data_IF_133588196486
#
_entry.id   IF_133588196486
#
_cell.length_a   1.000
_cell.length_b   1.000
_cell.length_c   1.000
_cell.angle_alpha   90.00
_cell.angle_beta   90.00
_cell.angle_gamma   90.00
#
_symmetry.space_group_name_H-M   'P 1'
#
loop_
_entity.id
_entity.type
_entity.pdbx_description
1 polymer ?
#
# COMPACT_ATOMS: atom_id res chain seq x y z
N UNK A 1 -7.58 5.66 10.11
CA UNK A 1 -7.97 6.92 9.14
C UNK A 1 -6.36 7.48 8.93
N UNK A 2 -4.90 6.44 8.71
CA UNK A 2 -3.84 6.49 8.82
C UNK A 2 -3.63 4.95 7.48
N UNK A 3 -4.44 5.18 6.53
CA UNK A 3 -3.86 3.88 5.74
C UNK A 3 -3.59 4.43 4.24
N UNK A 4 -2.45 3.53 3.94
CA UNK A 4 -1.37 4.06 2.67
C UNK A 4 -1.45 2.41 2.15
N UNK A 5 -1.89 3.03 0.71
CA UNK A 5 -2.09 1.93 -0.56
C UNK A 5 -0.60 2.13 -1.37
N UNK A 6 0.27 0.80 -0.88
CA UNK A 6 1.45 1.10 -1.75
C UNK A 6 1.33 -0.24 -2.80
N UNK A 7 1.81 0.74 -4.08
CA UNK A 7 2.01 -0.44 -5.69
C UNK A 7 3.24 -0.20 -6.22
N UNK A 8 3.50 -1.63 -6.79
CA UNK A 8 4.63 -1.79 -7.16
C UNK A 8 4.50 -3.56 -7.96
N UNK A 9 5.47 -3.31 -8.74
CA UNK A 9 5.32 -4.65 -9.29
C UNK A 9 6.70 -5.75 -8.56
N UNK A 10 7.77 -4.72 -7.97
CA UNK A 10 8.86 -5.92 -7.37
C UNK A 10 7.82 -5.78 -5.34
N UNK A 11 8.25 -7.06 -4.69
CA UNK A 11 7.61 -7.68 -3.79
C UNK A 11 8.48 -7.06 -2.94
N UNK A 12 9.49 -7.12 -3.23
CA UNK A 12 10.94 -6.87 -1.81
C UNK A 12 10.76 -5.30 -1.29
N UNK A 13 10.85 -4.58 -3.02
CA UNK A 13 9.99 -3.25 -2.55
C UNK A 13 8.87 -3.11 -1.74
N UNK A 14 7.98 -3.65 -1.95
CA UNK A 14 6.52 -2.97 -1.15
C UNK A 14 6.63 -3.77 0.50
N UNK A 15 7.37 -4.98 0.64
CA UNK A 15 7.42 -5.25 1.81
C UNK A 15 8.10 -4.00 2.63
N UNK A 16 9.57 -3.83 2.22
CA UNK A 16 10.18 -3.01 2.71
C UNK A 16 9.52 -1.72 3.29
N UNK A 17 8.88 -1.03 2.55
CA UNK A 17 8.64 0.36 2.73
C UNK A 17 7.22 0.12 3.69
N UNK A 18 6.70 -1.41 3.46
CA UNK A 18 5.13 -1.66 4.33
C UNK A 18 6.01 -1.65 6.03
N UNK A 19 7.08 -2.41 6.23
CA UNK A 19 7.91 -2.28 7.68
C UNK A 19 8.14 -1.04 7.99
N UNK A 20 9.02 -0.21 7.50
CA UNK A 20 9.32 1.37 7.56
C UNK A 20 8.24 1.99 8.07
N UNK A 21 6.96 2.11 7.27
CA UNK A 21 5.64 2.68 7.65
C UNK A 21 5.12 1.64 8.66
N UNK A 22 4.93 0.89 9.33
CA UNK A 22 4.02 -0.26 10.26
C UNK A 22 5.23 0.57 11.28
N UNK A 23 6.56 0.11 11.77
CA UNK A 23 7.26 0.33 12.43
C UNK A 23 7.07 2.61 12.79
N UNK A 24 6.45 3.01 12.14
CA UNK A 24 6.04 4.41 12.69
C UNK A 24 4.65 4.23 12.73
N UNK A 25 4.00 3.48 12.83
CA UNK A 25 2.61 3.04 13.21
C UNK A 25 1.31 3.78 12.42
N UNK A 26 1.90 3.19 11.11
CA UNK A 26 0.88 3.47 10.15
C UNK A 26 0.22 2.37 9.06
N UNK A 27 -1.00 2.74 8.93
CA UNK A 27 -1.84 1.42 8.48
C UNK A 27 -1.08 1.08 7.19
N UNK A 28 -0.89 0.00 6.59
CA UNK A 28 -0.27 -0.58 5.02
C UNK A 28 -1.01 -1.10 4.47
N UNK A 29 -1.34 -1.28 3.06
CA UNK A 29 -1.68 -2.12 2.17
C UNK A 29 -0.93 -2.45 0.78
N UNK A 30 -1.13 -3.25 0.62
CA UNK A 30 -0.14 -3.95 -0.63
C UNK A 30 -1.01 -4.21 -1.65
N UNK A 31 -0.81 -3.51 -2.85
CA UNK A 31 -0.99 -4.32 -4.33
C UNK A 31 0.26 -4.43 -5.38
N UNK A 32 0.34 -5.86 -5.94
CA UNK A 32 1.38 -5.89 -6.80
C UNK A 32 0.87 -5.87 -8.25
N UNK A 33 -0.13 -5.54 -8.32
CA UNK A 33 -1.00 -5.57 -9.98
C UNK A 33 -1.58 -4.12 -9.80
N UNK A 34 -1.96 -3.28 -11.42
CA UNK A 34 -3.31 -2.58 -11.64
C UNK A 34 -4.16 -3.21 -10.93
N UNK A 35 -4.45 -4.13 -11.33
CA UNK A 35 -5.67 -5.03 -10.74
C UNK A 35 -6.58 -4.68 -9.03
N UNK A 36 -4.96 -5.62 -8.54
CA UNK A 36 -5.16 -5.35 -7.39
C UNK A 36 -5.28 -3.62 -6.79
N UNK A 37 -5.00 -2.48 -7.32
CA UNK A 37 -4.93 -1.51 -7.05
C UNK A 37 -6.08 -0.99 -6.99
N UNK A 38 -6.78 -1.21 -8.32
CA UNK A 38 -8.24 -0.93 -8.43
C UNK A 38 -8.85 -1.48 -7.67
N UNK A 39 -9.00 -2.64 -7.01
CA UNK A 39 -9.95 -3.22 -6.15
C UNK A 39 -9.81 -2.83 -5.17
N UNK A 40 -8.67 -2.44 -4.71
CA UNK A 40 -8.30 -1.92 -3.34
C UNK A 40 -8.51 -0.40 -3.10
N UNK A 41 -8.70 0.31 -3.99
CA UNK A 41 -8.93 2.01 -3.80
C UNK A 41 -10.70 1.47 -4.01
N UNK A 42 -11.46 0.46 -5.03
CA UNK A 42 -13.11 0.77 -4.87
C UNK A 42 -13.72 0.44 -3.71
N UNK A 43 -12.58 -0.61 -2.71
CA UNK A 43 -12.79 -0.96 -1.20
C UNK A 43 -13.26 0.33 -0.45
N UNK A 44 -12.32 0.75 -0.31
CA UNK A 44 -11.58 2.04 0.09
C UNK A 44 -10.39 3.11 0.01
N UNK A 45 -10.91 4.59 -0.45
CA UNK A 45 -9.72 5.22 -0.67
C UNK A 45 -8.81 5.34 0.54
N UNK A 46 -7.74 5.47 0.15
CA UNK A 46 -6.32 5.36 0.66
C UNK A 46 -6.43 6.79 1.25
N UNK A 47 -5.25 7.35 2.26
CA UNK A 47 -5.23 8.26 2.98
C UNK A 47 -3.93 9.23 2.10
N UNK A 48 -2.95 8.09 1.44
CA UNK A 48 -1.94 8.28 0.54
C UNK A 48 -1.54 7.04 -0.37
N UNK A 49 -1.36 7.17 -1.50
CA UNK A 49 -1.10 6.19 -2.53
C UNK A 49 0.37 6.21 -2.78
N UNK A 50 1.09 5.19 -2.69
CA UNK A 50 2.91 5.10 -3.17
C UNK A 50 2.53 4.31 -4.55
N UNK A 51 3.30 4.72 -5.56
CA UNK A 51 3.30 4.42 -6.93
C UNK A 51 4.58 3.94 -7.15
#
# INVERSE_FOLDING_TARGET
>A
MNDILIVDDERDIRELISEILQDEGLETRLAGTSDECMSALAASSPSLLIL
#
